data_IF_288958455900
#
_entry.id   IF_288958455900
#
_cell.length_a   1.000
_cell.length_b   1.000
_cell.length_c   1.000
_cell.angle_alpha   90.00
_cell.angle_beta   90.00
_cell.angle_gamma   90.00
#
_symmetry.space_group_name_H-M   'P 1'
#
loop_
_entity.id
_entity.type
_entity.pdbx_description
1 polymer ?
2 non-polymer ?
3 non-polymer ?
4 water ?
#
# COMPACT_ATOMS: atom_id res chain seq x y z
N UNK A 2 6.68 16.94 3.76
CA UNK A 2 6.99 18.24 3.14
C UNK A 2 8.32 18.19 2.36
N UNK A 3 8.53 17.12 1.58
CA UNK A 3 9.79 16.85 0.90
C UNK A 3 9.93 17.44 -0.51
N UNK A 4 11.02 17.11 -1.19
CA UNK A 4 11.30 17.71 -2.48
C UNK A 4 10.21 17.40 -3.51
N UNK A 5 9.57 16.25 -3.39
CA UNK A 5 8.54 15.90 -4.34
C UNK A 5 7.29 16.79 -4.21
N UNK A 6 7.01 17.24 -2.99
CA UNK A 6 5.79 18.01 -2.74
C UNK A 6 6.01 19.41 -3.28
N UNK A 7 7.25 19.86 -3.22
CA UNK A 7 7.63 21.15 -3.78
C UNK A 7 7.55 21.16 -5.32
N UNK A 8 7.95 20.06 -5.97
CA UNK A 8 7.96 20.01 -7.42
C UNK A 8 6.55 20.03 -7.92
N UNK A 9 5.72 19.20 -7.30
CA UNK A 9 4.32 19.14 -7.63
C UNK A 9 3.71 20.56 -7.52
N UNK A 10 4.03 21.24 -6.42
CA UNK A 10 3.63 22.63 -6.28
C UNK A 10 4.10 23.46 -7.48
N UNK A 11 5.40 23.68 -7.56
CA UNK A 11 5.98 24.40 -8.69
C UNK A 11 5.33 23.97 -10.01
N UNK A 12 5.04 22.68 -10.13
CA UNK A 12 4.61 22.19 -11.41
C UNK A 12 3.25 22.74 -11.79
N UNK A 13 2.31 22.75 -10.86
CA UNK A 13 0.99 23.26 -11.16
C UNK A 13 0.92 24.77 -11.04
N UNK A 14 1.79 25.31 -10.19
CA UNK A 14 1.92 26.76 -10.02
C UNK A 14 2.31 27.44 -11.34
N UNK A 15 2.96 26.70 -12.24
CA UNK A 15 3.32 27.25 -13.52
C UNK A 15 2.29 26.97 -14.58
N UNK A 16 1.26 26.21 -14.26
CA UNK A 16 0.16 26.10 -15.20
C UNK A 16 -0.33 27.56 -15.43
N UNK A 19 2.52 30.67 -13.65
CA UNK A 19 2.99 31.84 -14.37
C UNK A 19 4.36 32.18 -13.78
N UNK A 20 4.64 33.44 -13.46
CA UNK A 20 5.91 33.68 -12.75
C UNK A 20 5.86 33.21 -11.30
N UNK A 21 6.60 32.15 -11.01
CA UNK A 21 6.66 31.57 -9.69
C UNK A 21 7.70 32.30 -8.81
N UNK A 22 7.29 32.74 -7.63
CA UNK A 22 8.16 33.48 -6.71
C UNK A 22 8.47 32.64 -5.49
N UNK A 23 9.61 32.91 -4.86
CA UNK A 23 9.92 32.24 -3.60
C UNK A 23 8.86 32.49 -2.54
N UNK A 24 8.20 33.66 -2.64
CA UNK A 24 7.11 34.01 -1.72
C UNK A 24 5.93 33.07 -1.90
N UNK A 25 5.41 32.99 -3.12
CA UNK A 25 4.30 32.07 -3.42
C UNK A 25 4.58 30.64 -2.95
N UNK A 26 5.81 30.17 -3.17
CA UNK A 26 6.15 28.83 -2.73
C UNK A 26 5.99 28.75 -1.22
N UNK A 27 6.70 29.64 -0.53
CA UNK A 27 6.65 29.67 0.93
C UNK A 27 5.20 29.68 1.42
N UNK A 28 4.34 30.40 0.71
CA UNK A 28 2.91 30.45 1.03
C UNK A 28 2.22 29.12 0.79
N UNK A 29 2.27 28.64 -0.45
CA UNK A 29 1.54 27.44 -0.84
C UNK A 29 1.99 26.19 -0.07
N UNK A 30 3.26 26.19 0.35
CA UNK A 30 3.85 25.06 1.06
C UNK A 30 3.71 25.23 2.56
N UNK A 31 3.26 26.42 2.96
CA UNK A 31 3.17 26.84 4.36
C UNK A 31 4.49 26.57 5.07
N UNK A 32 5.55 27.26 4.64
CA UNK A 32 6.89 27.04 5.22
C UNK A 32 7.76 28.28 5.34
N UNK A 33 8.86 28.09 6.06
CA UNK A 33 9.83 29.13 6.36
C UNK A 33 10.49 29.68 5.09
N UNK A 34 10.49 31.02 4.91
CA UNK A 34 11.27 31.60 3.81
C UNK A 34 12.73 31.10 3.75
N UNK A 35 13.40 30.96 4.91
CA UNK A 35 14.72 30.32 4.93
C UNK A 35 14.71 28.85 4.50
N UNK A 36 13.60 28.15 4.69
CA UNK A 36 13.51 26.74 4.28
C UNK A 36 13.10 26.58 2.80
N UNK A 37 12.62 27.66 2.19
CA UNK A 37 12.34 27.69 0.75
C UNK A 37 13.65 27.72 -0.02
N UNK A 38 14.42 28.76 0.22
CA UNK A 38 15.72 28.94 -0.41
C UNK A 38 16.52 27.64 -0.29
N UNK A 39 16.43 27.01 0.87
CA UNK A 39 17.12 25.74 1.08
C UNK A 39 16.71 24.65 0.11
N UNK A 40 15.41 24.58 -0.19
CA UNK A 40 14.89 23.54 -1.08
C UNK A 40 15.17 23.86 -2.56
N UNK A 41 14.92 25.08 -2.97
CA UNK A 41 15.26 25.44 -4.34
C UNK A 41 16.77 25.22 -4.61
N UNK A 42 17.60 25.36 -3.58
CA UNK A 42 19.03 25.03 -3.73
C UNK A 42 19.18 23.56 -4.15
N UNK A 43 18.48 22.66 -3.47
CA UNK A 43 18.50 21.24 -3.79
C UNK A 43 17.83 20.95 -5.15
N UNK A 44 16.56 21.37 -5.32
CA UNK A 44 15.87 21.19 -6.59
C UNK A 44 16.75 21.65 -7.75
N UNK A 45 17.38 22.81 -7.59
CA UNK A 45 18.26 23.34 -8.62
C UNK A 45 19.39 22.39 -8.97
N UNK A 46 19.97 21.82 -7.93
CA UNK A 46 21.25 21.13 -7.99
C UNK A 46 20.98 19.72 -8.41
N UNK A 47 19.86 19.20 -7.93
CA UNK A 47 19.38 17.88 -8.28
C UNK A 47 19.02 17.86 -9.77
N UNK A 48 19.09 19.06 -10.38
CA UNK A 48 18.81 19.33 -11.81
C UNK A 48 17.34 19.17 -12.22
N UNK A 49 16.43 19.42 -11.29
CA UNK A 49 15.03 19.19 -11.57
C UNK A 49 14.43 20.40 -12.28
N UNK A 50 15.02 21.57 -12.02
CA UNK A 50 14.58 22.81 -12.64
C UNK A 50 15.77 23.75 -12.86
N UNK A 51 15.55 24.81 -13.63
CA UNK A 51 16.57 25.84 -13.80
C UNK A 51 15.93 27.19 -13.47
N UNK A 52 16.70 28.15 -12.95
CA UNK A 52 16.12 29.50 -12.81
C UNK A 52 15.76 30.02 -14.20
N UNK A 53 14.77 30.90 -14.25
CA UNK A 53 14.41 31.53 -15.51
C UNK A 53 13.77 32.86 -15.21
N UNK A 54 14.08 33.88 -16.02
CA UNK A 54 13.59 35.22 -15.68
C UNK A 54 12.06 35.38 -15.84
N UNK A 55 11.53 35.09 -17.03
CA UNK A 55 10.07 35.24 -17.26
C UNK A 55 9.25 34.29 -16.37
N UNK A 56 9.70 33.06 -16.21
CA UNK A 56 8.85 32.09 -15.51
C UNK A 56 9.25 31.76 -14.07
N UNK A 57 10.37 32.28 -13.60
CA UNK A 57 10.76 32.03 -12.23
C UNK A 57 11.66 30.81 -12.14
N UNK A 58 11.12 29.66 -12.54
CA UNK A 58 11.85 28.43 -12.62
C UNK A 58 11.20 27.68 -13.75
N UNK A 59 11.98 27.03 -14.61
CA UNK A 59 11.42 26.07 -15.57
C UNK A 59 11.84 24.66 -15.17
N UNK A 60 11.06 23.67 -15.54
CA UNK A 60 11.37 22.31 -15.15
C UNK A 60 12.21 21.68 -16.23
N UNK A 61 13.25 20.97 -15.81
CA UNK A 61 14.06 20.17 -16.73
C UNK A 61 13.29 18.90 -17.04
N UNK A 62 13.63 18.23 -18.14
CA UNK A 62 12.95 17.00 -18.49
C UNK A 62 13.02 16.05 -17.30
N UNK A 63 14.09 16.12 -16.52
CA UNK A 63 14.21 15.27 -15.37
C UNK A 63 13.10 15.60 -14.36
N UNK A 64 12.94 16.88 -14.02
CA UNK A 64 11.85 17.29 -13.14
C UNK A 64 10.49 16.89 -13.71
N UNK A 65 10.36 17.00 -15.02
CA UNK A 65 9.12 16.66 -15.69
C UNK A 65 8.79 15.19 -15.53
N UNK A 66 9.79 14.33 -15.77
CA UNK A 66 9.61 12.89 -15.59
C UNK A 66 9.29 12.55 -14.14
N UNK A 67 9.83 13.31 -13.19
CA UNK A 67 9.58 13.08 -11.76
C UNK A 67 8.15 13.42 -11.43
N UNK A 68 7.68 14.55 -11.96
CA UNK A 68 6.28 14.95 -11.83
C UNK A 68 5.38 13.85 -12.38
N UNK A 69 5.71 13.29 -13.54
CA UNK A 69 4.93 12.18 -14.10
C UNK A 69 4.85 11.01 -13.12
N UNK A 70 5.94 10.63 -12.47
CA UNK A 70 5.78 9.58 -11.46
C UNK A 70 4.84 9.93 -10.32
N UNK A 71 5.11 11.00 -9.58
CA UNK A 71 4.17 11.48 -8.55
C UNK A 71 2.71 11.29 -8.95
N UNK A 72 2.37 11.70 -10.16
CA UNK A 72 0.99 11.66 -10.57
C UNK A 72 0.55 10.23 -10.88
N UNK A 73 1.31 9.49 -11.67
CA UNK A 73 1.05 8.04 -11.79
C UNK A 73 0.74 7.40 -10.44
N UNK A 74 1.67 7.56 -9.50
CA UNK A 74 1.56 6.92 -8.20
C UNK A 74 0.28 7.37 -7.52
N UNK A 75 0.05 8.67 -7.45
CA UNK A 75 -1.11 9.26 -6.79
C UNK A 75 -2.41 8.83 -7.39
N UNK A 76 -2.48 8.86 -8.71
CA UNK A 76 -3.73 8.55 -9.41
C UNK A 76 -4.05 7.06 -9.40
N UNK A 77 -3.04 6.24 -9.65
CA UNK A 77 -3.22 4.79 -9.61
C UNK A 77 -3.67 4.36 -8.21
N UNK A 78 -2.99 4.84 -7.18
CA UNK A 78 -3.41 4.48 -5.84
C UNK A 78 -4.87 4.88 -5.66
N UNK A 79 -5.17 6.09 -6.10
CA UNK A 79 -6.51 6.61 -5.95
C UNK A 79 -7.44 5.59 -6.58
N UNK A 80 -7.21 5.27 -7.85
CA UNK A 80 -8.12 4.38 -8.58
C UNK A 80 -8.24 3.05 -7.88
N UNK A 81 -7.12 2.52 -7.41
CA UNK A 81 -7.21 1.26 -6.71
C UNK A 81 -8.09 1.45 -5.48
N UNK A 82 -7.77 2.40 -4.62
CA UNK A 82 -8.57 2.57 -3.40
C UNK A 82 -10.09 2.66 -3.59
N UNK A 83 -10.57 3.51 -4.50
CA UNK A 83 -12.02 3.65 -4.64
C UNK A 83 -12.65 2.54 -5.49
N UNK A 84 -12.05 2.23 -6.62
CA UNK A 84 -12.63 1.21 -7.47
C UNK A 84 -12.57 -0.21 -6.95
N UNK A 85 -11.50 -0.52 -6.24
CA UNK A 85 -11.32 -1.87 -5.79
C UNK A 85 -11.76 -1.98 -4.32
N UNK A 86 -11.53 -0.95 -3.51
CA UNK A 86 -11.75 -1.10 -2.07
C UNK A 86 -12.88 -0.20 -1.55
N UNK A 87 -13.75 0.27 -2.46
CA UNK A 87 -14.84 1.18 -2.13
C UNK A 87 -14.49 2.36 -1.22
N UNK A 88 -13.30 2.95 -1.36
CA UNK A 88 -12.96 4.08 -0.49
C UNK A 88 -13.87 5.31 -0.65
N UNK A 89 -14.03 6.11 0.40
CA UNK A 89 -14.86 7.32 0.29
C UNK A 89 -13.98 8.55 0.21
N UNK A 90 -14.50 9.63 -0.36
CA UNK A 90 -13.76 10.86 -0.46
C UNK A 90 -12.99 11.18 0.82
N UNK A 91 -13.66 11.02 1.94
CA UNK A 91 -13.08 11.25 3.25
C UNK A 91 -12.00 10.22 3.57
N UNK A 92 -12.26 8.95 3.24
CA UNK A 92 -11.35 7.86 3.58
C UNK A 92 -10.05 8.02 2.82
N UNK A 93 -10.14 8.49 1.58
CA UNK A 93 -8.96 8.79 0.79
C UNK A 93 -8.17 9.96 1.35
N UNK A 94 -8.86 10.98 1.84
CA UNK A 94 -8.19 12.11 2.49
C UNK A 94 -7.37 11.66 3.69
N UNK A 95 -7.79 10.60 4.36
CA UNK A 95 -7.08 10.15 5.55
C UNK A 95 -5.97 9.14 5.25
N UNK A 96 -6.01 8.49 4.08
CA UNK A 96 -5.11 7.34 3.84
C UNK A 96 -4.31 7.34 2.56
N UNK A 97 -4.88 7.83 1.47
CA UNK A 97 -4.20 7.82 0.18
C UNK A 97 -2.78 8.37 0.24
N UNK A 98 -2.57 9.43 1.00
CA UNK A 98 -1.29 10.12 0.94
C UNK A 98 -0.15 9.30 1.52
N UNK A 99 -0.39 8.65 2.66
CA UNK A 99 0.70 7.92 3.33
C UNK A 99 1.12 6.69 2.57
N UNK A 100 0.23 6.15 1.76
CA UNK A 100 0.62 5.01 0.93
C UNK A 100 1.52 5.45 -0.23
N UNK A 101 1.25 6.64 -0.80
CA UNK A 101 2.10 7.19 -1.82
C UNK A 101 3.54 7.38 -1.32
N UNK A 102 3.68 7.84 -0.08
CA UNK A 102 4.98 8.10 0.53
C UNK A 102 5.67 6.81 0.93
N UNK A 103 5.03 5.68 0.63
CA UNK A 103 5.44 4.38 1.13
C UNK A 103 5.64 3.28 0.08
N UNK A 104 4.64 3.01 -0.75
CA UNK A 104 4.77 1.93 -1.74
C UNK A 104 5.93 2.14 -2.71
N UNK A 105 6.57 1.01 -3.05
CA UNK A 105 7.68 1.02 -4.00
C UNK A 105 7.19 1.44 -5.37
N UNK A 106 8.07 1.42 -6.35
CA UNK A 106 7.62 1.65 -7.72
C UNK A 106 7.21 0.37 -8.43
N UNK A 107 7.67 -0.77 -7.92
CA UNK A 107 7.24 -2.08 -8.40
C UNK A 107 5.77 -2.25 -8.06
N UNK A 108 5.42 -1.84 -6.85
CA UNK A 108 4.05 -1.94 -6.43
C UNK A 108 3.22 -1.17 -7.47
N UNK A 109 3.54 0.10 -7.62
CA UNK A 109 2.89 0.92 -8.63
C UNK A 109 2.93 0.30 -10.04
N UNK A 110 4.04 -0.29 -10.45
CA UNK A 110 4.10 -0.88 -11.80
C UNK A 110 3.18 -2.09 -11.91
N UNK A 111 2.89 -2.70 -10.79
CA UNK A 111 2.08 -3.89 -10.80
C UNK A 111 0.62 -3.53 -10.59
N UNK A 112 0.38 -2.56 -9.71
CA UNK A 112 -0.94 -2.05 -9.45
C UNK A 112 -1.51 -1.62 -10.76
N UNK A 113 -0.68 -1.01 -11.60
CA UNK A 113 -1.15 -0.53 -12.88
C UNK A 113 -1.64 -1.70 -13.73
N UNK A 114 -0.90 -2.80 -13.69
CA UNK A 114 -1.26 -3.99 -14.46
C UNK A 114 -2.56 -4.58 -13.93
N UNK A 115 -2.73 -4.52 -12.61
CA UNK A 115 -3.90 -5.09 -11.94
C UNK A 115 -5.10 -4.31 -12.35
N UNK A 116 -4.93 -2.98 -12.41
CA UNK A 116 -6.02 -2.06 -12.69
C UNK A 116 -6.33 -2.00 -14.20
N UNK A 117 -5.67 -2.86 -14.96
CA UNK A 117 -5.81 -2.86 -16.39
C UNK A 117 -5.48 -1.51 -17.02
N UNK A 118 -4.36 -0.91 -16.64
CA UNK A 118 -3.85 0.32 -17.27
C UNK A 118 -4.93 1.35 -17.52
N UNK A 119 -5.47 1.91 -16.41
CA UNK A 119 -6.49 2.95 -16.51
C UNK A 119 -5.85 4.26 -16.98
N UNK A 120 -6.52 4.93 -17.90
CA UNK A 120 -6.02 6.15 -18.48
C UNK A 120 -6.49 7.41 -17.73
N UNK A 121 -7.01 7.26 -16.51
CA UNK A 121 -7.55 8.40 -15.77
C UNK A 121 -8.01 8.00 -14.42
N UNK A 122 -7.65 8.80 -13.42
CA UNK A 122 -8.14 8.53 -12.09
C UNK A 122 -9.58 8.99 -12.12
N UNK A 123 -10.36 8.70 -11.06
CA UNK A 123 -11.79 8.97 -11.21
C UNK A 123 -12.13 10.47 -11.34
N UNK A 124 -11.21 11.35 -10.94
CA UNK A 124 -11.43 12.79 -11.06
C UNK A 124 -11.08 13.45 -12.38
N UNK A 125 -10.93 12.66 -13.44
CA UNK A 125 -10.59 13.17 -14.76
C UNK A 125 -9.09 13.31 -15.03
N UNK A 126 -8.30 13.35 -13.95
CA UNK A 126 -6.86 13.48 -14.02
C UNK A 126 -6.27 12.32 -14.81
N UNK A 127 -5.46 12.62 -15.83
CA UNK A 127 -5.02 11.55 -16.70
C UNK A 127 -3.81 10.89 -16.08
N UNK A 128 -3.57 9.62 -16.43
CA UNK A 128 -2.53 8.80 -15.83
C UNK A 128 -1.53 8.39 -16.90
N UNK A 129 -0.36 9.03 -16.88
CA UNK A 129 0.66 8.80 -17.92
C UNK A 129 1.28 7.40 -17.85
N UNK A 130 1.75 6.88 -18.99
CA UNK A 130 2.53 5.66 -18.98
C UNK A 130 3.77 5.88 -18.11
N UNK A 131 4.42 4.78 -17.68
CA UNK A 131 5.68 4.90 -16.95
C UNK A 131 6.67 5.54 -17.88
N UNK A 132 7.26 6.66 -17.46
CA UNK A 132 8.32 7.31 -18.23
C UNK A 132 7.85 8.26 -19.32
N UNK A 133 6.55 8.26 -19.54
CA UNK A 133 5.87 9.16 -20.45
C UNK A 133 5.68 10.48 -19.69
N UNK A 134 5.80 11.61 -20.40
CA UNK A 134 5.60 12.92 -19.77
C UNK A 134 4.12 13.10 -19.50
N UNK A 135 3.77 13.72 -18.38
CA UNK A 135 2.35 13.98 -18.10
C UNK A 135 1.72 14.98 -19.02
N UNK A 136 0.62 14.58 -19.67
CA UNK A 136 -0.15 15.53 -20.49
C UNK A 136 -1.67 15.42 -20.26
N UNK A 137 -2.21 16.30 -19.41
CA UNK A 137 -3.61 16.19 -19.05
C UNK A 137 -4.47 16.12 -20.31
N UNK A 138 -5.52 15.30 -20.27
CA UNK A 138 -6.45 15.26 -21.40
C UNK A 138 -7.32 16.50 -21.32
N UNK A 139 -7.62 16.94 -20.10
CA UNK A 139 -8.54 18.04 -19.91
C UNK A 139 -7.88 19.28 -19.35
N UNK A 140 -7.59 20.24 -20.22
CA UNK A 140 -6.89 21.45 -19.83
C UNK A 140 -7.84 22.66 -19.78
N UNK A 141 -9.03 22.52 -20.36
CA UNK A 141 -9.98 23.64 -20.51
C UNK A 141 -10.76 23.90 -19.22
N UNK A 142 -10.31 24.88 -18.45
CA UNK A 142 -10.89 25.15 -17.15
C UNK A 142 -12.15 26.02 -17.32
N UNK A 143 -13.02 26.02 -16.31
CA UNK A 143 -14.29 26.72 -16.43
C UNK A 143 -14.06 28.20 -16.60
N UNK A 144 -13.10 28.73 -15.85
CA UNK A 144 -12.84 30.16 -15.93
C UNK A 144 -12.38 30.63 -17.31
N UNK A 145 -11.67 29.77 -18.04
CA UNK A 145 -11.27 30.11 -19.40
C UNK A 145 -12.28 29.56 -20.38
N UNK A 146 -13.45 29.16 -19.89
CA UNK A 146 -14.48 28.63 -20.77
C UNK A 146 -15.17 29.78 -21.46
N UNK A 147 -14.89 29.94 -22.75
CA UNK A 147 -15.40 31.10 -23.50
C UNK A 147 -16.93 31.14 -23.58
N UNK A 148 -17.49 30.25 -24.38
CA UNK A 148 -18.90 30.32 -24.72
C UNK A 148 -19.85 29.63 -23.76
N UNK A 149 -21.08 30.11 -23.74
CA UNK A 149 -22.13 29.59 -22.89
C UNK A 149 -22.76 28.34 -23.52
N UNK A 150 -23.47 27.58 -22.71
CA UNK A 150 -24.16 26.39 -23.21
C UNK A 150 -23.97 25.14 -22.37
N UNK A 151 -24.08 24.00 -23.03
CA UNK A 151 -24.03 22.70 -22.38
C UNK A 151 -22.59 22.17 -22.32
N UNK A 152 -22.18 21.65 -21.16
CA UNK A 152 -20.79 21.28 -20.90
C UNK A 152 -20.66 20.01 -20.04
N UNK A 153 -19.90 19.03 -20.49
CA UNK A 153 -19.53 17.93 -19.62
C UNK A 153 -18.44 18.38 -18.64
N UNK A 154 -18.72 18.28 -17.35
CA UNK A 154 -17.69 18.54 -16.35
C UNK A 154 -16.71 17.35 -16.31
N UNK A 155 -15.58 17.50 -17.01
CA UNK A 155 -14.65 16.39 -17.26
C UNK A 155 -13.56 16.13 -16.22
N UNK A 156 -13.06 17.15 -15.54
CA UNK A 156 -12.03 16.93 -14.51
C UNK A 156 -12.19 17.90 -13.34
N UNK A 157 -11.71 17.51 -12.16
CA UNK A 157 -11.65 18.41 -11.00
C UNK A 157 -10.36 18.11 -10.25
N UNK A 158 -9.91 19.01 -9.39
CA UNK A 158 -8.69 18.74 -8.63
C UNK A 158 -9.03 17.82 -7.47
N UNK A 159 -8.09 17.00 -7.01
CA UNK A 159 -8.28 16.04 -5.93
C UNK A 159 -8.59 16.74 -4.63
N UNK A 160 -7.88 17.85 -4.41
CA UNK A 160 -8.08 18.75 -3.27
C UNK A 160 -9.36 18.49 -2.43
N UNK A 161 -9.16 17.92 -1.24
CA UNK A 161 -10.28 17.45 -0.42
C UNK A 161 -11.27 18.54 -0.04
N UNK A 162 -10.78 19.78 0.07
CA UNK A 162 -11.65 20.89 0.41
C UNK A 162 -12.53 21.19 -0.78
N UNK A 163 -11.93 21.15 -1.98
CA UNK A 163 -12.66 21.44 -3.22
C UNK A 163 -13.63 20.32 -3.53
N UNK A 164 -13.20 19.10 -3.23
CA UNK A 164 -13.97 17.91 -3.54
C UNK A 164 -15.20 17.84 -2.62
N UNK A 165 -14.99 18.22 -1.37
CA UNK A 165 -16.11 18.26 -0.42
C UNK A 165 -17.11 19.23 -0.96
N UNK A 166 -16.63 20.41 -1.33
CA UNK A 166 -17.45 21.47 -1.91
C UNK A 166 -18.27 20.99 -3.09
N UNK A 167 -17.65 20.29 -4.02
CA UNK A 167 -18.36 19.78 -5.18
C UNK A 167 -19.48 18.81 -4.80
N UNK A 168 -19.16 17.79 -3.99
CA UNK A 168 -20.18 16.81 -3.58
C UNK A 168 -21.30 17.48 -2.80
N UNK A 169 -20.96 18.55 -2.11
CA UNK A 169 -21.89 19.39 -1.34
C UNK A 169 -22.56 20.43 -2.23
N UNK A 170 -22.91 20.03 -3.45
CA UNK A 170 -23.50 20.89 -4.49
C UNK A 170 -23.80 20.00 -5.68
N UNK A 171 -23.62 18.70 -5.50
CA UNK A 171 -23.89 17.77 -6.58
C UNK A 171 -23.17 18.08 -7.87
N UNK A 172 -21.92 18.49 -7.78
CA UNK A 172 -21.08 18.57 -8.95
C UNK A 172 -20.25 17.30 -8.90
N UNK A 173 -20.35 16.48 -9.93
CA UNK A 173 -19.63 15.22 -9.99
C UNK A 173 -19.06 15.11 -11.39
N UNK A 174 -17.94 14.43 -11.51
CA UNK A 174 -17.30 14.29 -12.81
C UNK A 174 -18.12 13.42 -13.74
N UNK A 175 -18.26 13.86 -14.98
CA UNK A 175 -19.13 13.20 -15.95
C UNK A 175 -20.56 13.73 -15.95
N UNK A 176 -20.85 14.73 -15.13
CA UNK A 176 -22.18 15.33 -15.15
C UNK A 176 -22.28 16.37 -16.26
N UNK A 177 -23.49 16.58 -16.77
CA UNK A 177 -23.69 17.63 -17.75
C UNK A 177 -23.97 18.94 -17.00
N UNK A 178 -23.27 19.99 -17.41
CA UNK A 178 -23.25 21.26 -16.71
C UNK A 178 -23.71 22.31 -17.69
N UNK A 179 -24.61 23.17 -17.25
CA UNK A 179 -25.08 24.29 -18.07
C UNK A 179 -24.41 25.58 -17.66
N UNK A 180 -23.62 26.14 -18.57
CA UNK A 180 -22.89 27.35 -18.28
C UNK A 180 -23.74 28.59 -18.63
N UNK A 181 -24.38 29.19 -17.62
CA UNK A 181 -25.20 30.39 -17.82
C UNK A 181 -24.30 31.59 -18.11
N UNK A 182 -23.07 31.54 -17.60
CA UNK A 182 -22.06 32.47 -18.05
C UNK A 182 -21.48 33.40 -17.01
N UNK A 183 -20.25 33.83 -17.27
CA UNK A 183 -19.55 34.73 -16.37
C UNK A 183 -20.33 36.02 -16.17
N UNK A 184 -20.16 36.63 -15.00
CA UNK A 184 -20.63 37.99 -14.77
C UNK A 184 -19.43 38.94 -14.71
N UNK A 185 -19.59 40.12 -15.29
CA UNK A 185 -18.50 41.08 -15.45
C UNK A 185 -18.15 41.78 -14.15
N UNK A 186 -19.17 42.20 -13.43
CA UNK A 186 -18.96 42.85 -12.14
C UNK A 186 -19.16 41.90 -10.97
N UNK A 187 -20.23 41.09 -11.03
CA UNK A 187 -20.47 40.04 -10.05
C UNK A 187 -19.19 39.26 -9.76
N UNK A 188 -18.42 38.97 -10.81
CA UNK A 188 -17.24 38.11 -10.71
C UNK A 188 -17.70 36.72 -10.24
N UNK A 189 -18.72 36.21 -10.92
CA UNK A 189 -19.40 34.97 -10.57
C UNK A 189 -19.72 34.13 -11.78
N UNK A 190 -19.60 32.82 -11.63
CA UNK A 190 -19.97 31.93 -12.70
C UNK A 190 -21.30 31.28 -12.38
N UNK A 191 -22.20 31.34 -13.36
CA UNK A 191 -23.53 30.79 -13.18
C UNK A 191 -23.62 29.38 -13.78
N UNK A 192 -24.05 28.43 -12.96
CA UNK A 192 -24.19 27.07 -13.44
C UNK A 192 -25.59 26.61 -13.15
N UNK A 193 -26.23 26.05 -14.17
CA UNK A 193 -27.47 25.31 -13.97
C UNK A 193 -27.06 23.85 -13.96
N UNK A 194 -27.29 23.19 -12.84
CA UNK A 194 -26.90 21.77 -12.69
C UNK A 194 -27.98 20.97 -12.00
N UNK A 195 -28.65 20.12 -12.79
CA UNK A 195 -29.87 19.44 -12.36
C UNK A 195 -30.98 20.49 -12.32
N UNK A 196 -31.02 21.33 -13.34
CA UNK A 196 -31.99 22.40 -13.42
C UNK A 196 -31.96 23.35 -12.23
N UNK A 197 -30.84 23.36 -11.53
CA UNK A 197 -30.66 24.18 -10.33
C UNK A 197 -29.50 25.14 -10.52
N UNK A 198 -29.73 26.41 -10.22
CA UNK A 198 -28.69 27.42 -10.42
C UNK A 198 -27.70 27.40 -9.25
N UNK A 199 -26.49 27.84 -9.53
CA UNK A 199 -25.40 27.75 -8.58
C UNK A 199 -24.43 28.87 -8.94
N UNK A 200 -23.84 29.50 -7.94
CA UNK A 200 -22.87 30.54 -8.22
C UNK A 200 -21.47 30.10 -7.78
N UNK A 201 -20.52 30.07 -8.72
CA UNK A 201 -19.14 29.71 -8.38
C UNK A 201 -18.26 30.93 -8.43
N UNK A 202 -17.36 31.07 -7.46
CA UNK A 202 -16.37 32.15 -7.47
C UNK A 202 -15.19 31.85 -8.43
N UNK A 203 -14.33 32.85 -8.68
CA UNK A 203 -13.15 32.62 -9.53
C UNK A 203 -12.20 31.53 -8.99
N UNK A 204 -11.93 31.52 -7.67
CA UNK A 204 -10.99 30.53 -7.13
C UNK A 204 -11.44 29.07 -7.37
N UNK A 205 -12.75 28.81 -7.36
CA UNK A 205 -13.30 27.48 -7.67
C UNK A 205 -13.51 27.24 -9.18
N UNK A 206 -13.95 28.24 -9.95
CA UNK A 206 -14.03 28.01 -11.39
C UNK A 206 -12.68 27.51 -11.87
N UNK A 207 -11.62 28.08 -11.31
CA UNK A 207 -10.24 27.78 -11.66
C UNK A 207 -9.85 26.29 -11.64
N UNK A 208 -10.56 25.50 -10.83
CA UNK A 208 -10.24 24.09 -10.59
C UNK A 208 -11.16 23.09 -11.30
N UNK A 209 -12.33 23.52 -11.70
CA UNK A 209 -13.20 22.69 -12.49
C UNK A 209 -12.73 22.71 -13.94
N UNK A 210 -12.57 21.55 -14.56
CA UNK A 210 -12.30 21.52 -15.99
C UNK A 210 -13.53 21.03 -16.73
N UNK A 211 -13.84 21.64 -17.86
CA UNK A 211 -15.06 21.32 -18.61
C UNK A 211 -14.72 21.10 -20.07
N UNK A 212 -15.68 20.61 -20.84
CA UNK A 212 -15.44 20.34 -22.25
C UNK A 212 -16.79 20.45 -22.97
N UNK A 213 -16.93 21.42 -23.87
CA UNK A 213 -18.25 21.76 -24.42
C UNK A 213 -18.87 20.63 -25.20
N UNK A 214 -20.02 20.17 -24.73
CA UNK A 214 -20.75 19.11 -25.41
C UNK A 214 -21.78 19.72 -26.37
N UNK B 5 5.12 -4.55 22.00
CA UNK B 5 4.78 -4.43 20.58
C UNK B 5 5.50 -5.47 19.71
N UNK B 6 6.74 -5.17 19.35
CA UNK B 6 7.46 -5.99 18.38
C UNK B 6 7.97 -7.28 19.01
N UNK B 7 8.01 -7.31 20.34
CA UNK B 7 8.54 -8.46 21.04
C UNK B 7 7.52 -9.60 21.14
N UNK B 8 6.26 -9.23 21.37
CA UNK B 8 5.19 -10.21 21.50
C UNK B 8 5.18 -11.15 20.31
N UNK B 9 5.37 -10.58 19.12
CA UNK B 9 5.52 -11.36 17.90
C UNK B 9 6.53 -12.51 18.11
N UNK B 10 7.69 -12.18 18.67
CA UNK B 10 8.68 -13.20 18.96
C UNK B 10 8.18 -14.19 20.02
N UNK B 11 7.57 -13.68 21.10
CA UNK B 11 7.15 -14.57 22.18
C UNK B 11 6.11 -15.61 21.78
N UNK B 12 5.34 -15.33 20.73
CA UNK B 12 4.34 -16.28 20.23
C UNK B 12 4.95 -17.36 19.34
N UNK B 13 6.13 -17.07 18.78
CA UNK B 13 6.78 -17.97 17.83
C UNK B 13 7.50 -19.12 18.51
N UNK B 14 8.25 -18.82 19.57
CA UNK B 14 8.95 -19.86 20.30
C UNK B 14 7.99 -20.64 21.18
N UNK B 15 6.77 -20.14 21.32
CA UNK B 15 5.73 -20.84 22.07
C UNK B 15 5.47 -22.24 21.51
N UNK B 16 5.42 -22.35 20.19
CA UNK B 16 5.28 -23.65 19.53
C UNK B 16 6.53 -24.47 19.79
N UNK B 19 7.96 -25.08 24.96
CA UNK B 19 9.27 -25.61 25.27
C UNK B 19 9.81 -25.00 26.57
N UNK B 20 10.63 -23.94 26.43
CA UNK B 20 11.03 -23.06 27.54
C UNK B 20 11.50 -21.68 27.06
N UNK B 21 11.23 -20.64 27.84
CA UNK B 21 11.59 -19.25 27.49
C UNK B 21 12.57 -18.65 28.49
N UNK B 22 13.65 -18.06 27.98
CA UNK B 22 14.69 -17.48 28.82
C UNK B 22 14.79 -15.96 28.62
N UNK B 23 15.24 -15.23 29.64
CA UNK B 23 15.62 -13.83 29.47
C UNK B 23 16.94 -13.72 28.71
N UNK B 24 17.65 -14.84 28.65
CA UNK B 24 18.88 -14.95 27.87
C UNK B 24 18.55 -15.26 26.40
N UNK B 25 17.37 -15.84 26.16
CA UNK B 25 16.87 -16.11 24.80
C UNK B 25 16.23 -14.88 24.16
N UNK B 26 15.84 -13.91 24.98
CA UNK B 26 15.19 -12.70 24.50
C UNK B 26 16.21 -11.79 23.81
N UNK B 27 17.40 -11.70 24.39
CA UNK B 27 18.48 -10.89 23.82
C UNK B 27 18.86 -11.32 22.41
N UNK B 28 18.96 -12.64 22.20
CA UNK B 28 19.55 -13.21 20.98
C UNK B 28 18.78 -12.97 19.67
N UNK B 29 17.45 -13.11 19.72
CA UNK B 29 16.63 -12.98 18.52
C UNK B 29 16.16 -11.55 18.29
N UNK B 30 16.53 -10.64 19.18
CA UNK B 30 16.07 -9.25 19.08
C UNK B 30 17.15 -8.21 19.38
N UNK B 31 18.26 -8.66 19.97
CA UNK B 31 19.45 -7.81 20.18
C UNK B 31 19.25 -6.64 21.17
N UNK B 32 19.81 -6.83 22.37
CA UNK B 32 19.55 -6.08 23.64
C UNK B 32 18.65 -7.01 24.46
N UNK B 40 11.23 -3.44 28.18
CA UNK B 40 10.00 -4.23 28.20
C UNK B 40 9.52 -4.85 29.51
N UNK B 41 9.31 -6.16 29.43
CA UNK B 41 8.70 -7.01 30.46
C UNK B 41 7.73 -6.39 31.46
N UNK B 42 8.21 -5.47 32.30
CA UNK B 42 7.33 -4.85 33.29
C UNK B 42 6.22 -4.06 32.59
N UNK B 43 6.47 -3.64 31.35
CA UNK B 43 5.43 -3.00 30.54
C UNK B 43 4.45 -4.05 30.04
N UNK B 44 4.96 -5.10 29.39
CA UNK B 44 4.10 -6.16 28.91
C UNK B 44 3.25 -6.74 30.05
N UNK B 45 3.82 -6.78 31.25
CA UNK B 45 3.11 -7.32 32.42
C UNK B 45 1.94 -6.43 32.85
N UNK B 46 2.17 -5.12 32.89
CA UNK B 46 1.18 -4.15 33.34
C UNK B 46 0.14 -3.81 32.27
N UNK B 47 0.53 -3.88 31.01
CA UNK B 47 -0.43 -3.82 29.91
C UNK B 47 -1.06 -5.20 29.72
N UNK B 48 -0.79 -6.08 30.68
CA UNK B 48 -1.47 -7.38 30.85
C UNK B 48 -1.51 -8.25 29.60
N UNK B 49 -0.46 -8.17 28.79
CA UNK B 49 -0.42 -8.90 27.54
C UNK B 49 0.21 -10.26 27.80
N UNK B 50 0.94 -10.33 28.89
CA UNK B 50 1.53 -11.59 29.28
C UNK B 50 1.52 -11.76 30.80
N UNK B 51 1.75 -12.99 31.23
CA UNK B 51 1.95 -13.30 32.64
C UNK B 51 3.16 -14.20 32.71
N UNK B 52 3.66 -14.42 33.92
CA UNK B 52 4.87 -15.21 34.08
C UNK B 52 4.55 -16.65 34.49
N UNK B 53 5.27 -17.58 33.88
CA UNK B 53 5.07 -19.01 34.12
C UNK B 53 6.41 -19.59 34.56
N UNK B 54 6.39 -20.60 35.44
CA UNK B 54 7.62 -21.31 35.77
C UNK B 54 7.92 -22.35 34.69
N UNK B 55 6.93 -23.17 34.35
CA UNK B 55 7.09 -24.25 33.36
C UNK B 55 7.48 -23.74 31.98
N UNK B 56 6.87 -22.63 31.56
CA UNK B 56 7.00 -22.13 30.19
C UNK B 56 7.74 -20.79 30.08
N UNK B 57 7.96 -20.14 31.22
CA UNK B 57 8.72 -18.90 31.28
C UNK B 57 7.81 -17.70 31.13
N UNK B 58 7.22 -17.58 29.93
CA UNK B 58 6.26 -16.54 29.63
C UNK B 58 5.14 -17.08 28.73
N UNK B 59 3.90 -16.88 29.16
CA UNK B 59 2.74 -17.21 28.36
C UNK B 59 2.04 -15.90 27.99
N UNK B 60 1.60 -15.77 26.75
CA UNK B 60 0.84 -14.59 26.37
C UNK B 60 -0.59 -14.68 26.91
N UNK B 61 -1.08 -13.62 27.53
CA UNK B 61 -2.47 -13.61 27.97
C UNK B 61 -3.32 -13.50 26.75
N UNK B 62 -4.63 -13.61 26.93
CA UNK B 62 -5.54 -13.52 25.81
C UNK B 62 -5.50 -12.17 25.14
N UNK B 63 -5.12 -11.15 25.89
CA UNK B 63 -4.98 -9.82 25.33
C UNK B 63 -3.86 -9.84 24.31
N UNK B 64 -2.76 -10.50 24.67
CA UNK B 64 -1.68 -10.76 23.75
C UNK B 64 -2.21 -11.46 22.51
N UNK B 65 -2.32 -12.80 22.56
CA UNK B 65 -2.78 -13.62 21.43
C UNK B 65 -3.78 -12.98 20.43
N UNK B 66 -4.54 -11.99 20.89
CA UNK B 66 -5.43 -11.23 20.01
C UNK B 66 -4.62 -10.21 19.24
N UNK B 67 -3.97 -9.32 19.99
CA UNK B 67 -3.08 -8.33 19.43
C UNK B 67 -2.18 -8.95 18.37
N UNK B 68 -1.69 -10.16 18.64
CA UNK B 68 -0.82 -10.91 17.73
C UNK B 68 -1.58 -11.62 16.61
N UNK B 69 -2.73 -12.21 16.91
CA UNK B 69 -3.49 -12.83 15.84
C UNK B 69 -3.99 -11.77 14.84
N UNK B 70 -3.93 -10.51 15.22
CA UNK B 70 -4.30 -9.47 14.28
C UNK B 70 -3.14 -9.21 13.33
N UNK B 71 -1.93 -9.23 13.90
CA UNK B 71 -0.72 -9.03 13.12
C UNK B 71 -0.56 -10.08 12.02
N UNK B 72 -0.92 -11.33 12.32
CA UNK B 72 -0.79 -12.42 11.34
C UNK B 72 -1.83 -12.29 10.24
N UNK B 73 -2.99 -11.76 10.63
CA UNK B 73 -4.08 -11.47 9.72
C UNK B 73 -3.65 -10.36 8.77
N UNK B 74 -3.19 -9.25 9.32
CA UNK B 74 -2.72 -8.13 8.50
C UNK B 74 -1.66 -8.66 7.55
N UNK B 75 -0.72 -9.41 8.11
CA UNK B 75 0.40 -9.86 7.35
C UNK B 75 0.00 -10.84 6.27
N UNK B 76 -0.85 -11.79 6.62
CA UNK B 76 -1.16 -12.84 5.68
C UNK B 76 -2.04 -12.36 4.55
N UNK B 77 -2.94 -11.42 4.83
CA UNK B 77 -3.74 -10.82 3.76
C UNK B 77 -2.87 -10.00 2.77
N UNK B 78 -2.04 -9.10 3.28
CA UNK B 78 -1.08 -8.42 2.44
C UNK B 78 -0.34 -9.43 1.58
N UNK B 79 -0.01 -10.55 2.16
CA UNK B 79 0.80 -11.51 1.47
C UNK B 79 0.00 -12.10 0.32
N UNK B 80 -1.27 -12.38 0.56
CA UNK B 80 -2.10 -12.96 -0.47
C UNK B 80 -2.26 -11.95 -1.58
N UNK B 81 -2.53 -10.70 -1.21
CA UNK B 81 -2.78 -9.66 -2.20
C UNK B 81 -1.56 -9.53 -3.06
N UNK B 82 -0.42 -9.34 -2.42
CA UNK B 82 0.84 -9.12 -3.11
C UNK B 82 1.22 -10.32 -3.99
N UNK B 83 0.93 -11.53 -3.55
CA UNK B 83 1.31 -12.69 -4.34
C UNK B 83 0.33 -12.99 -5.47
N UNK B 84 -0.93 -13.17 -5.11
CA UNK B 84 -1.99 -13.54 -6.04
C UNK B 84 -2.28 -12.48 -7.09
N UNK B 85 -2.17 -11.20 -6.70
CA UNK B 85 -2.66 -10.15 -7.57
C UNK B 85 -1.63 -9.16 -8.07
N UNK B 86 -0.53 -9.03 -7.36
CA UNK B 86 0.51 -8.15 -7.89
C UNK B 86 1.65 -8.92 -8.53
N UNK B 87 1.53 -10.25 -8.57
CA UNK B 87 2.52 -11.10 -9.19
C UNK B 87 3.79 -11.32 -8.41
N UNK B 88 3.91 -10.68 -7.24
CA UNK B 88 5.13 -10.74 -6.46
C UNK B 88 5.71 -12.14 -6.35
N UNK B 89 7.02 -12.18 -6.19
CA UNK B 89 7.77 -13.40 -5.99
C UNK B 89 8.32 -13.33 -4.58
N UNK B 90 8.94 -14.41 -4.14
CA UNK B 90 9.38 -14.53 -2.75
C UNK B 90 10.41 -13.49 -2.40
N UNK B 91 11.19 -13.10 -3.39
CA UNK B 91 12.23 -12.12 -3.12
C UNK B 91 11.60 -10.76 -2.83
N UNK B 92 10.55 -10.43 -3.58
CA UNK B 92 9.95 -9.09 -3.55
C UNK B 92 9.11 -8.86 -2.31
N UNK B 93 8.46 -9.93 -1.88
CA UNK B 93 7.71 -9.90 -0.64
C UNK B 93 8.66 -9.70 0.54
N UNK B 94 9.86 -10.24 0.39
CA UNK B 94 10.94 -10.00 1.34
C UNK B 94 11.29 -8.50 1.40
N UNK B 95 11.35 -7.86 0.24
CA UNK B 95 11.64 -6.42 0.16
C UNK B 95 10.47 -5.53 0.63
N UNK B 96 9.31 -5.59 -0.01
CA UNK B 96 8.25 -4.59 0.23
C UNK B 96 7.23 -4.87 1.33
N UNK B 97 6.98 -6.15 1.61
CA UNK B 97 5.76 -6.55 2.32
C UNK B 97 5.65 -5.96 3.71
N UNK B 98 6.75 -5.94 4.46
CA UNK B 98 6.62 -5.54 5.86
C UNK B 98 6.53 -4.02 6.04
N UNK B 99 6.91 -3.25 5.03
CA UNK B 99 6.87 -1.80 5.20
C UNK B 99 5.45 -1.31 5.10
N UNK B 100 4.69 -1.86 4.16
CA UNK B 100 3.33 -1.38 3.96
C UNK B 100 2.40 -2.14 4.86
N UNK B 101 2.84 -3.32 5.25
CA UNK B 101 2.18 -4.05 6.32
C UNK B 101 2.08 -3.18 7.57
N UNK B 102 3.12 -2.37 7.80
CA UNK B 102 3.13 -1.53 8.97
C UNK B 102 2.51 -0.15 8.73
N UNK B 103 2.23 0.15 7.46
CA UNK B 103 1.57 1.41 7.05
C UNK B 103 0.04 1.33 6.90
N UNK B 104 -0.43 0.30 6.19
CA UNK B 104 -1.86 0.13 5.90
C UNK B 104 -2.73 0.04 7.13
N UNK B 105 -3.75 0.90 7.17
CA UNK B 105 -4.74 0.92 8.25
C UNK B 105 -5.55 -0.39 8.40
N UNK B 106 -6.27 -0.54 9.50
CA UNK B 106 -7.18 -1.68 9.63
C UNK B 106 -8.27 -1.60 8.58
N UNK B 107 -8.67 -0.38 8.20
CA UNK B 107 -9.70 -0.22 7.18
C UNK B 107 -9.27 -0.86 5.85
N UNK B 108 -8.04 -0.55 5.43
CA UNK B 108 -7.44 -1.12 4.24
C UNK B 108 -7.52 -2.65 4.33
N UNK B 109 -7.05 -3.20 5.45
CA UNK B 109 -7.01 -4.64 5.60
C UNK B 109 -8.44 -5.19 5.57
N UNK B 110 -9.39 -4.48 6.18
CA UNK B 110 -10.76 -4.95 6.16
C UNK B 110 -11.31 -5.05 4.73
N UNK B 111 -10.97 -4.08 3.87
CA UNK B 111 -11.54 -4.04 2.54
C UNK B 111 -10.81 -4.99 1.60
N UNK B 112 -9.50 -5.11 1.82
CA UNK B 112 -8.70 -6.10 1.14
C UNK B 112 -9.27 -7.48 1.40
N UNK B 113 -9.72 -7.70 2.63
CA UNK B 113 -10.23 -9.01 3.00
C UNK B 113 -11.44 -9.27 2.14
N UNK B 114 -12.18 -8.22 1.87
CA UNK B 114 -13.43 -8.40 1.17
C UNK B 114 -13.15 -8.53 -0.33
N UNK B 115 -12.18 -7.79 -0.82
CA UNK B 115 -11.87 -7.87 -2.23
C UNK B 115 -11.46 -9.31 -2.55
N UNK B 116 -10.54 -9.83 -1.74
CA UNK B 116 -9.95 -11.15 -1.93
C UNK B 116 -10.94 -12.26 -1.55
N UNK B 117 -12.13 -11.84 -1.14
CA UNK B 117 -13.20 -12.75 -0.79
C UNK B 117 -12.88 -13.67 0.39
N UNK B 118 -12.31 -13.11 1.44
CA UNK B 118 -12.13 -13.82 2.70
C UNK B 118 -11.33 -15.13 2.56
N UNK B 119 -10.11 -15.03 2.04
CA UNK B 119 -9.33 -16.25 1.84
C UNK B 119 -9.01 -16.84 3.20
N UNK B 120 -9.01 -18.18 3.29
CA UNK B 120 -8.77 -18.84 4.57
C UNK B 120 -7.29 -19.08 4.81
N UNK B 121 -6.50 -19.20 3.75
CA UNK B 121 -5.05 -19.39 3.90
C UNK B 121 -4.18 -18.39 3.12
N UNK B 122 -2.99 -18.13 3.66
CA UNK B 122 -2.03 -17.31 2.93
C UNK B 122 -1.44 -18.23 1.86
N UNK B 123 -0.53 -17.72 1.03
CA UNK B 123 0.05 -18.64 0.02
C UNK B 123 0.95 -19.72 0.67
N UNK B 124 1.51 -19.43 1.83
CA UNK B 124 2.38 -20.40 2.51
C UNK B 124 1.70 -21.40 3.43
N UNK B 125 0.37 -21.53 3.31
CA UNK B 125 -0.38 -22.48 4.11
C UNK B 125 -0.86 -21.95 5.46
N UNK B 126 -0.45 -20.73 5.82
CA UNK B 126 -0.85 -20.14 7.08
C UNK B 126 -2.33 -19.77 7.15
N UNK B 127 -2.96 -20.05 8.28
CA UNK B 127 -4.37 -19.70 8.48
C UNK B 127 -4.56 -18.17 8.69
N UNK B 128 -5.70 -17.66 8.23
CA UNK B 128 -5.97 -16.23 8.28
C UNK B 128 -7.15 -15.97 9.19
N UNK B 129 -6.88 -15.77 10.49
CA UNK B 129 -7.86 -15.53 11.55
C UNK B 129 -8.81 -14.38 11.25
N UNK B 130 -10.10 -14.59 11.47
CA UNK B 130 -11.05 -13.50 11.42
C UNK B 130 -10.67 -12.35 12.37
N UNK B 131 -11.21 -11.16 12.09
CA UNK B 131 -10.94 -9.98 12.89
C UNK B 131 -11.42 -10.23 14.33
N UNK B 132 -10.66 -9.76 15.32
CA UNK B 132 -11.03 -9.92 16.71
C UNK B 132 -11.04 -11.36 17.20
N UNK B 133 -10.70 -12.27 16.32
CA UNK B 133 -10.70 -13.69 16.63
C UNK B 133 -9.24 -14.15 16.75
N UNK B 134 -9.05 -15.39 17.21
CA UNK B 134 -7.75 -15.91 17.66
C UNK B 134 -7.07 -16.84 16.66
N UNK B 135 -5.75 -16.80 16.61
CA UNK B 135 -5.07 -17.59 15.60
C UNK B 135 -4.96 -19.08 15.94
N UNK B 136 -5.62 -19.89 15.12
CA UNK B 136 -5.60 -21.34 15.27
C UNK B 136 -5.29 -22.02 13.93
N UNK B 137 -4.05 -22.47 13.77
CA UNK B 137 -3.57 -22.96 12.48
C UNK B 137 -4.19 -24.29 12.06
N UNK B 138 -4.68 -24.37 10.83
CA UNK B 138 -5.25 -25.60 10.28
C UNK B 138 -4.16 -26.67 10.22
N UNK B 139 -2.95 -26.26 9.83
CA UNK B 139 -1.83 -27.21 9.71
C UNK B 139 -0.76 -27.06 10.80
N UNK B 140 -0.80 -27.98 11.78
CA UNK B 140 0.11 -27.94 12.92
C UNK B 140 1.07 -29.12 12.93
N UNK B 141 0.94 -30.01 11.96
CA UNK B 141 1.69 -31.26 11.96
C UNK B 141 3.06 -31.07 11.32
N UNK B 142 4.06 -30.73 12.13
CA UNK B 142 5.41 -30.52 11.60
C UNK B 142 6.06 -31.84 11.17
N UNK B 143 7.04 -31.76 10.28
CA UNK B 143 7.72 -32.95 9.78
C UNK B 143 8.47 -33.63 10.90
N UNK B 144 9.28 -32.87 11.62
CA UNK B 144 9.97 -33.37 12.79
C UNK B 144 9.08 -34.29 13.62
N UNK B 145 7.84 -33.86 13.82
CA UNK B 145 6.95 -34.51 14.77
C UNK B 145 6.16 -35.66 14.13
N UNK B 146 6.46 -35.98 12.88
CA UNK B 146 5.75 -37.05 12.19
C UNK B 146 6.38 -38.41 12.46
N UNK B 147 5.64 -39.47 12.15
CA UNK B 147 6.09 -40.82 12.43
C UNK B 147 6.02 -41.71 11.18
N UNK B 148 4.79 -41.97 10.72
CA UNK B 148 4.58 -42.95 9.66
C UNK B 148 5.28 -42.61 8.35
N UNK B 149 5.94 -43.61 7.79
CA UNK B 149 6.75 -43.43 6.61
C UNK B 149 5.91 -43.74 5.37
N UNK B 150 5.16 -42.75 4.88
CA UNK B 150 4.35 -42.92 3.68
C UNK B 150 4.29 -41.66 2.85
N UNK B 151 3.30 -41.56 1.97
CA UNK B 151 3.13 -40.35 1.18
C UNK B 151 2.39 -39.29 1.98
N UNK B 152 2.85 -38.05 1.89
CA UNK B 152 2.24 -36.92 2.62
C UNK B 152 1.92 -35.77 1.68
N UNK B 153 1.56 -34.63 2.28
CA UNK B 153 1.41 -33.40 1.52
C UNK B 153 2.04 -32.23 2.27
N UNK B 154 3.01 -31.57 1.65
CA UNK B 154 3.58 -30.34 2.20
C UNK B 154 2.39 -29.41 2.33
N UNK B 155 2.07 -28.94 3.52
CA UNK B 155 0.80 -28.25 3.69
C UNK B 155 0.90 -26.86 4.31
N UNK B 156 2.04 -26.57 4.92
CA UNK B 156 2.37 -25.21 5.33
C UNK B 156 3.88 -25.10 5.44
N UNK B 157 4.40 -23.89 5.22
CA UNK B 157 5.79 -23.61 5.56
C UNK B 157 5.87 -22.35 6.41
N UNK B 158 6.94 -22.23 7.16
CA UNK B 158 7.15 -21.04 7.93
C UNK B 158 7.33 -19.92 6.93
N UNK B 159 6.87 -18.73 7.30
CA UNK B 159 6.75 -17.57 6.39
C UNK B 159 8.10 -17.01 5.93
N UNK B 160 9.15 -17.42 6.64
CA UNK B 160 10.47 -16.80 6.58
C UNK B 160 11.24 -16.98 5.25
N UNK B 161 12.00 -15.96 4.87
CA UNK B 161 12.69 -15.93 3.56
C UNK B 161 13.64 -17.10 3.28
N UNK B 162 14.67 -17.22 4.11
CA UNK B 162 15.71 -18.21 3.89
C UNK B 162 15.12 -19.61 3.79
N UNK B 163 14.12 -19.90 4.62
CA UNK B 163 13.46 -21.19 4.54
C UNK B 163 12.79 -21.38 3.18
N UNK B 164 12.04 -20.37 2.74
CA UNK B 164 11.38 -20.36 1.41
C UNK B 164 12.38 -20.47 0.26
N UNK B 165 13.44 -19.66 0.33
CA UNK B 165 14.57 -19.80 -0.58
C UNK B 165 15.03 -21.24 -0.57
N UNK B 166 15.35 -21.73 0.62
CA UNK B 166 15.86 -23.09 0.78
C UNK B 166 14.98 -24.08 0.04
N UNK B 167 13.70 -24.11 0.40
CA UNK B 167 12.75 -25.04 -0.22
C UNK B 167 12.57 -24.81 -1.72
N UNK B 168 12.50 -23.53 -2.12
CA UNK B 168 12.37 -23.20 -3.55
C UNK B 168 13.55 -23.72 -4.31
N UNK B 169 14.69 -23.80 -3.63
CA UNK B 169 15.92 -24.26 -4.23
C UNK B 169 15.86 -25.78 -4.31
N UNK B 170 15.26 -26.40 -3.30
CA UNK B 170 15.20 -27.85 -3.23
C UNK B 170 13.88 -28.42 -3.77
N UNK B 171 13.13 -27.56 -4.47
CA UNK B 171 11.91 -27.97 -5.16
C UNK B 171 10.72 -28.35 -4.31
N UNK B 172 10.68 -27.84 -3.08
CA UNK B 172 9.56 -28.12 -2.17
C UNK B 172 8.58 -26.95 -2.16
N UNK B 173 7.34 -27.22 -2.55
CA UNK B 173 6.34 -26.18 -2.63
C UNK B 173 5.14 -26.58 -1.81
N UNK B 174 4.58 -25.63 -1.06
CA UNK B 174 3.31 -25.87 -0.38
C UNK B 174 2.30 -26.50 -1.35
N UNK B 175 1.49 -27.45 -0.85
CA UNK B 175 0.52 -28.17 -1.67
C UNK B 175 1.07 -29.36 -2.45
N UNK B 176 2.39 -29.43 -2.64
CA UNK B 176 3.01 -30.54 -3.38
C UNK B 176 3.01 -31.85 -2.56
N UNK B 177 3.27 -32.97 -3.24
CA UNK B 177 3.25 -34.29 -2.61
C UNK B 177 4.65 -34.74 -2.20
N UNK B 178 4.78 -35.14 -0.94
CA UNK B 178 6.06 -35.53 -0.36
C UNK B 178 5.99 -36.95 0.16
N UNK B 179 6.88 -37.82 -0.33
CA UNK B 179 7.01 -39.16 0.26
C UNK B 179 8.07 -39.17 1.34
N UNK B 180 7.63 -39.39 2.57
CA UNK B 180 8.51 -39.28 3.72
C UNK B 180 9.23 -40.60 3.91
N UNK B 181 10.54 -40.60 3.63
CA UNK B 181 11.35 -41.82 3.65
C UNK B 181 11.63 -42.36 5.06
N UNK B 182 11.96 -41.48 6.00
CA UNK B 182 12.18 -41.86 7.38
C UNK B 182 13.19 -40.98 8.06
N UNK B 183 13.24 -41.05 9.39
CA UNK B 183 14.23 -40.28 10.14
C UNK B 183 15.39 -41.20 10.52
N UNK B 184 16.63 -40.73 10.34
CA UNK B 184 17.82 -41.44 10.78
C UNK B 184 18.15 -41.04 12.22
N UNK B 185 18.19 -42.01 13.12
CA UNK B 185 18.29 -41.72 14.56
C UNK B 185 19.63 -41.09 14.96
N UNK B 186 20.69 -41.47 14.26
CA UNK B 186 22.02 -40.97 14.58
C UNK B 186 22.50 -39.88 13.63
N UNK B 187 22.21 -40.05 12.34
CA UNK B 187 22.56 -39.06 11.32
C UNK B 187 22.01 -37.69 11.66
N UNK B 188 20.74 -37.67 12.06
CA UNK B 188 19.98 -36.44 12.31
C UNK B 188 19.43 -35.89 10.99
N UNK B 189 19.12 -36.76 10.04
CA UNK B 189 18.63 -36.34 8.72
C UNK B 189 17.32 -37.00 8.29
N UNK B 190 16.29 -36.17 8.05
CA UNK B 190 15.01 -36.65 7.55
C UNK B 190 15.08 -36.85 6.03
N UNK B 191 14.60 -37.99 5.54
CA UNK B 191 14.64 -38.30 4.11
C UNK B 191 13.31 -38.03 3.42
N UNK B 192 13.34 -37.39 2.25
CA UNK B 192 12.12 -37.17 1.48
C UNK B 192 12.23 -37.74 0.08
N UNK B 193 11.09 -38.08 -0.52
CA UNK B 193 11.04 -38.38 -1.94
C UNK B 193 10.18 -37.31 -2.59
N UNK B 194 10.81 -36.44 -3.37
CA UNK B 194 10.10 -35.35 -4.04
C UNK B 194 10.42 -35.37 -5.54
N UNK B 195 9.39 -35.14 -6.36
CA UNK B 195 9.50 -35.21 -7.82
C UNK B 195 10.36 -36.39 -8.31
N UNK B 196 10.17 -37.56 -7.69
CA UNK B 196 10.89 -38.75 -8.09
C UNK B 196 12.38 -38.67 -7.80
N UNK B 197 12.74 -37.90 -6.77
CA UNK B 197 14.13 -37.83 -6.33
C UNK B 197 14.26 -37.71 -4.80
N UNK B 198 15.48 -37.87 -4.29
CA UNK B 198 15.73 -37.95 -2.85
C UNK B 198 16.44 -36.72 -2.23
N UNK B 199 16.02 -36.37 -1.01
CA UNK B 199 16.50 -35.17 -0.34
C UNK B 199 16.83 -35.42 1.15
N UNK B 200 17.83 -34.71 1.68
CA UNK B 200 18.18 -34.80 3.09
C UNK B 200 17.98 -33.45 3.77
N UNK B 201 17.05 -33.39 4.73
CA UNK B 201 16.75 -32.13 5.42
C UNK B 201 17.29 -32.17 6.83
N UNK B 202 17.93 -31.09 7.26
CA UNK B 202 18.38 -31.00 8.65
C UNK B 202 17.17 -30.98 9.57
N UNK B 203 17.40 -31.03 10.88
CA UNK B 203 16.29 -30.98 11.82
C UNK B 203 15.64 -29.58 11.83
N UNK B 204 16.44 -28.51 11.98
CA UNK B 204 15.87 -27.17 12.04
C UNK B 204 15.03 -26.81 10.79
N UNK B 205 15.34 -27.45 9.67
CA UNK B 205 14.57 -27.24 8.44
C UNK B 205 13.33 -28.12 8.39
N UNK B 206 13.32 -29.22 9.14
CA UNK B 206 12.14 -30.08 9.20
C UNK B 206 11.26 -29.65 10.34
N UNK B 207 11.75 -28.73 11.15
CA UNK B 207 11.01 -28.26 12.31
C UNK B 207 10.10 -27.10 11.92
N UNK B 208 10.26 -26.64 10.67
CA UNK B 208 9.57 -25.45 10.17
C UNK B 208 8.66 -25.79 8.99
N UNK B 209 8.35 -27.05 8.82
CA UNK B 209 7.59 -27.49 7.65
C UNK B 209 6.47 -28.42 8.09
N UNK B 210 5.24 -28.14 7.66
CA UNK B 210 4.07 -28.90 8.13
C UNK B 210 3.50 -29.82 7.05
N UNK B 211 3.07 -31.01 7.45
CA UNK B 211 2.53 -32.00 6.53
C UNK B 211 1.13 -32.43 6.96
N UNK B 212 0.45 -33.15 6.07
CA UNK B 212 -0.80 -33.84 6.41
C UNK B 212 -0.73 -35.18 5.68
N UNK B 213 -1.14 -36.25 6.35
CA UNK B 213 -0.94 -37.59 5.80
C UNK B 213 -1.56 -37.81 4.42
N UNK B 214 -2.66 -38.56 4.36
CA UNK B 214 -3.25 -39.04 3.09
C UNK B 214 -2.21 -39.44 2.03
X LIG C 1 -7.86 11.86 -8.81
X LIG D 1 -5.02 17.06 -9.34
X LIG D 1 -6.06 17.44 -10.31
X LIG D 1 -3.83 17.83 -9.63
X LIG D 1 -5.37 17.47 -7.97
X LIG D 1 -4.74 15.61 -9.39
X LIG E 1 -5.71 16.59 0.23
X LIG E 1 -5.06 16.27 1.50
X LIG E 1 -6.83 15.65 0.07
X LIG E 1 -6.14 17.98 0.27
X LIG E 1 -4.79 16.40 -0.90
X LIG F 1 3.77 -10.67 -15.47
X LIG F 1 4.95 -10.41 -14.62
X LIG F 1 2.56 -10.18 -14.81
X LIG F 1 3.94 -9.99 -16.75
X LIG F 1 3.60 -12.12 -15.64
X LIG G 1 2.48 -16.64 5.07
X LIG H 1 4.66 -18.22 9.87
X LIG H 1 4.13 -18.56 11.20
X LIG H 1 4.05 -16.99 9.35
X LIG H 1 6.09 -17.97 10.01
X LIG H 1 4.41 -19.31 8.91
#
# INVERSE_FOLDING_TARGET
>A
TPNKEDYLKCLYELGTRHNKITNKEIAQLMQVSPPAVTEMMKKLLAEELLIKDKKAGYLLTDLGLKLVSDLYRKHRLIEVFLVHHLGYTTEEIHEEAEVLEHTVSDHFVERLDQLLDYPKACPHGGTIPAKGELLVEKHKLTLEEAKEKGDYILARVHDNFDLLTYLERNGLQVGKTIRFLGYDDFSHLYSLEVDGQEIQLAQPIAQQIYVEKI
>B
TPNKEDYLKCLYELGTRHNKITNKEIAQLMQVSPPAVTEMMKKLLAEELLIKDKKAGYLLTDLGLKLVSDLYRKHRLIEVFLVHHLGYTTEEIHEEAEVLEHTVSDHFVERLDQLLDYPKACPHGGTIPAKGELLVEKHKLTLEEAKEKGDYILARVHDNFDLLTYLERNGLQVGKTIRFLGYDDFSHLYSLEVDGQEIQLAQPIAQQIYVEKI
>C hetero
1 ZN ZN
>D hetero
1 SO4 S O1 O2 O3 O4
>E hetero
1 SO4 S O1 O2 O3 O4
>F hetero
1 SO4 S O1 O2 O3 O4
>G hetero
1 ZN ZN
>H hetero
1 SO4 S O1 O2 O3 O4
#
